data_IF_140440516619
#
_entry.id   IF_140440516619
#
_cell.length_a   1.000
_cell.length_b   1.000
_cell.length_c   1.000
_cell.angle_alpha   90.00
_cell.angle_beta   90.00
_cell.angle_gamma   90.00
#
_symmetry.space_group_name_H-M   'P 1'
#
loop_
_entity.id
_entity.type
_entity.pdbx_description
1 polymer ?
#
# COMPACT_ATOMS: atom_id res chain seq x y z
N UNK A 1 -45.25 39.00 33.86
CA UNK A 1 -43.47 38.04 33.95
C UNK A 1 -43.85 37.71 32.49
N UNK A 2 -42.89 38.22 31.45
CA UNK A 2 -42.71 38.09 29.68
C UNK A 2 -41.59 37.19 29.93
N UNK A 3 -41.85 35.89 29.58
CA UNK A 3 -40.02 34.75 29.35
C UNK A 3 -40.16 35.14 27.69
N UNK A 4 -38.88 35.74 27.49
CA UNK A 4 -37.84 36.23 26.38
C UNK A 4 -37.30 34.84 26.40
N UNK A 5 -37.56 33.98 25.03
CA UNK A 5 -36.96 33.00 24.72
C UNK A 5 -35.96 33.31 23.64
N UNK A 6 -34.76 33.18 23.68
CA UNK A 6 -33.89 33.37 22.80
C UNK A 6 -33.37 32.09 22.29
N UNK A 7 -33.94 32.04 20.63
CA UNK A 7 -33.30 31.72 19.73
C UNK A 7 -32.07 31.21 19.39
N UNK A 8 -31.32 30.23 19.73
CA UNK A 8 -29.91 29.94 19.53
C UNK A 8 -30.06 29.03 17.84
N UNK A 9 -29.59 29.69 16.86
CA UNK A 9 -29.80 29.44 15.28
C UNK A 9 -28.37 29.04 15.42
N UNK A 10 -28.09 27.53 15.64
CA UNK A 10 -26.95 26.88 14.79
C UNK A 10 -26.37 26.79 13.47
N UNK A 11 -25.66 27.78 13.27
CA UNK A 11 -25.25 27.68 11.77
C UNK A 11 -24.25 26.87 11.33
N UNK A 12 -24.63 25.46 11.11
CA UNK A 12 -23.93 24.34 10.46
C UNK A 12 -22.99 25.12 9.43
N UNK A 13 -21.76 25.04 9.90
CA UNK A 13 -20.78 25.42 8.70
C UNK A 13 -20.27 24.36 7.75
N UNK A 14 -21.36 24.21 6.73
CA UNK A 14 -20.70 23.01 5.70
C UNK A 14 -19.31 23.44 5.03
N UNK A 15 -18.62 21.85 5.85
CA UNK A 15 -17.37 22.14 5.11
C UNK A 15 -17.66 22.15 3.94
N UNK A 16 -17.47 22.58 2.79
CA UNK A 16 -17.60 22.64 1.40
C UNK A 16 -16.12 22.16 1.09
N UNK A 17 -16.12 20.61 0.82
CA UNK A 17 -14.62 20.33 -0.09
C UNK A 17 -14.33 20.84 -1.25
N UNK A 18 -13.33 21.37 -0.95
CA UNK A 18 -12.93 22.04 -2.27
C UNK A 18 -12.14 21.03 -3.64
N UNK A 19 -12.73 21.07 -4.64
CA UNK A 19 -12.13 19.89 -5.02
C UNK A 19 -10.42 20.16 -5.64
N UNK A 20 -9.74 18.93 -5.42
CA UNK A 20 -8.76 18.73 -5.57
C UNK A 20 -8.34 18.95 -6.85
N UNK A 21 -7.35 20.13 -6.81
CA UNK A 21 -7.31 20.91 -8.64
C UNK A 21 -6.81 19.23 -9.53
N UNK A 22 -7.33 19.28 -10.44
CA UNK A 22 -6.74 18.49 -11.43
C UNK A 22 -6.51 19.24 -12.94
N UNK A 23 -4.95 18.81 -13.48
CA UNK A 23 -4.81 19.10 -14.86
C UNK A 23 -4.27 17.83 -15.65
N UNK A 24 -4.70 18.49 -16.63
CA UNK A 24 -4.16 17.76 -17.88
C UNK A 24 -3.44 17.70 -18.54
N UNK A 25 -2.65 16.91 -18.83
CA UNK A 25 -1.08 16.65 -19.62
C UNK A 25 -1.13 15.88 -20.92
N UNK A 26 -0.32 16.45 -21.49
CA UNK A 26 -0.10 15.34 -22.84
C UNK A 26 1.40 14.66 -22.28
N UNK A 27 1.52 13.63 -23.09
CA UNK A 27 2.57 12.63 -22.86
C UNK A 27 3.18 12.88 -23.31
N UNK A 28 3.83 14.11 -24.18
CA UNK A 28 5.13 14.58 -24.20
C UNK A 28 5.53 15.47 -23.39
N UNK A 29 4.75 16.14 -22.50
CA UNK A 29 4.85 16.89 -20.79
C UNK A 29 5.74 15.49 -20.01
N UNK A 30 5.57 14.14 -19.86
CA UNK A 30 6.18 13.16 -19.16
C UNK A 30 7.27 12.74 -19.76
N UNK A 31 8.14 13.13 -18.64
CA UNK A 31 10.18 13.19 -18.70
C UNK A 31 10.25 11.28 -18.36
N UNK A 32 10.68 11.24 -19.49
CA UNK A 32 11.39 9.53 -19.93
C UNK A 32 10.25 8.91 -20.50
N UNK A 33 8.58 9.20 -20.82
CA UNK A 33 7.81 8.43 -21.35
C UNK A 33 8.25 7.63 -22.44
N UNK A 34 8.83 8.15 -23.60
CA UNK A 34 9.35 7.36 -24.52
C UNK A 34 9.83 6.06 -24.40
N UNK A 35 11.06 6.12 -23.45
CA UNK A 35 11.55 5.29 -23.12
C UNK A 35 11.38 3.73 -22.16
N UNK A 36 10.14 3.95 -22.07
CA UNK A 36 9.37 3.04 -20.82
C UNK A 36 9.10 1.54 -21.78
N UNK A 37 8.89 0.41 -20.89
CA UNK A 37 8.54 -0.61 -21.31
C UNK A 37 6.95 -0.32 -20.90
N UNK A 38 6.43 0.11 -22.29
CA UNK A 38 4.91 -0.22 -22.08
C UNK A 38 4.42 -1.48 -22.24
N UNK A 39 4.66 -2.36 -22.95
CA UNK A 39 4.49 -3.62 -22.60
C UNK A 39 4.10 -4.27 -21.88
N UNK A 40 5.52 -4.23 -20.90
CA UNK A 40 5.24 -5.00 -19.35
C UNK A 40 4.19 -4.22 -18.82
N UNK A 41 4.35 -2.76 -18.66
CA UNK A 41 2.91 -2.18 -18.20
C UNK A 41 1.72 -2.50 -18.60
N UNK A 42 1.85 -2.81 -19.58
CA UNK A 42 0.23 -3.60 -20.30
C UNK A 42 -0.11 -4.96 -19.54
N UNK A 43 1.05 -5.57 -19.73
CA UNK A 43 0.75 -6.64 -19.20
C UNK A 43 0.16 -7.02 -17.91
N UNK A 44 0.61 -6.04 -16.95
CA UNK A 44 0.06 -5.91 -15.45
C UNK A 44 -1.15 -5.69 -15.48
N UNK A 45 -1.55 -4.27 -16.30
CA UNK A 45 -2.90 -4.00 -16.58
C UNK A 45 -4.11 -5.06 -17.21
N UNK A 46 -3.48 -5.96 -18.00
CA UNK A 46 -4.22 -7.01 -18.75
C UNK A 46 -4.27 -7.77 -17.48
N UNK A 47 -3.84 -8.33 -16.41
CA UNK A 47 -3.77 -9.01 -15.47
C UNK A 47 -5.23 -8.44 -14.22
N UNK A 48 -5.10 -7.14 -13.86
CA UNK A 48 -5.95 -6.47 -13.67
C UNK A 48 -7.25 -6.71 -13.96
N UNK A 49 -7.81 -6.38 -15.28
CA UNK A 49 -9.12 -6.50 -15.80
C UNK A 49 -9.91 -7.53 -15.29
N UNK A 50 -9.53 -8.50 -15.17
CA UNK A 50 -10.47 -9.29 -14.14
C UNK A 50 -11.43 -9.22 -12.98
N UNK A 51 -10.84 -7.83 -12.78
CA UNK A 51 -11.15 -6.82 -11.37
C UNK A 51 -11.31 -6.14 -11.47
N UNK A 52 -11.40 -5.55 -12.80
CA UNK A 52 -12.32 -4.37 -13.99
C UNK A 52 -13.59 -4.16 -14.13
N UNK A 53 -14.69 -3.70 -13.23
CA UNK A 53 -16.22 -3.74 -13.96
C UNK A 53 -16.44 -3.26 -13.88
N UNK A 54 -16.17 -1.68 -13.75
CA UNK A 54 -16.36 0.03 -14.03
C UNK A 54 -16.56 -0.17 -15.74
N UNK A 55 -17.76 0.42 -16.33
CA UNK A 55 -18.25 0.63 -17.65
C UNK A 55 -17.30 1.42 -18.46
N UNK A 56 -16.29 2.23 -17.70
CA UNK A 56 -15.37 3.03 -18.70
C UNK A 56 -14.09 2.10 -18.63
N UNK A 57 -14.12 1.11 -17.76
CA UNK A 57 -12.63 0.22 -17.67
C UNK A 57 -12.86 -1.29 -18.65
N UNK A 58 -13.95 -1.66 -18.67
CA UNK A 58 -14.12 -3.08 -19.47
C UNK A 58 -14.21 -2.96 -20.90
N UNK A 59 -14.52 -2.03 -21.72
CA UNK A 59 -13.75 -1.86 -23.25
C UNK A 59 -12.40 -1.75 -23.36
N UNK A 60 -11.54 -0.94 -22.21
CA UNK A 60 -10.38 -1.09 -22.87
C UNK A 60 -9.67 -2.59 -22.11
N UNK A 61 -9.70 -3.40 -21.61
CA UNK A 61 -9.42 -4.26 -21.51
C UNK A 61 -9.47 -5.35 -22.33
N UNK A 62 -10.82 -4.85 -22.95
CA UNK A 62 -10.89 -5.71 -24.51
C UNK A 62 -9.75 -5.18 -25.71
N UNK A 63 -9.58 -4.39 -25.45
CA UNK A 63 -9.01 -3.47 -26.57
C UNK A 63 -7.19 -3.43 -25.97
N UNK A 64 -7.12 -3.85 -25.06
CA UNK A 64 -5.65 -4.23 -24.55
C UNK A 64 -5.27 -5.56 -24.91
N UNK A 65 -5.74 -6.34 -25.50
CA UNK A 65 -5.52 -7.98 -25.50
C UNK A 65 -4.48 -7.50 -26.40
N UNK A 66 -5.32 -6.96 -28.31
CA UNK A 66 -4.40 -7.17 -28.71
C UNK A 66 -3.35 -6.18 -29.16
N UNK A 67 -3.42 -4.97 -28.73
CA UNK A 67 -2.23 -3.52 -28.01
C UNK A 67 -1.00 -4.64 -27.62
N UNK A 68 -1.35 -5.40 -26.87
CA UNK A 68 -0.37 -6.52 -26.10
C UNK A 68 0.93 -6.91 -26.94
N UNK A 69 0.55 -7.27 -28.16
CA UNK A 69 1.12 -7.89 -29.07
C UNK A 69 2.83 -7.52 -29.31
N UNK A 70 2.91 -5.84 -29.32
CA UNK A 70 4.29 -5.38 -29.96
C UNK A 70 4.06 -3.86 -28.62
N UNK A 71 5.50 -3.59 -28.56
CA UNK A 71 5.54 -2.35 -27.77
C UNK A 71 5.11 -1.43 -28.42
N UNK A 72 5.48 -1.00 -29.85
CA UNK A 72 4.16 0.05 -29.87
C UNK A 72 3.27 -0.08 -30.18
N UNK A 73 2.48 -1.20 -29.89
CA UNK A 73 1.05 -1.27 -29.83
C UNK A 73 1.17 -1.27 -28.61
N UNK A 74 1.64 -1.34 -27.34
CA UNK A 74 1.00 -1.10 -26.13
C UNK A 74 1.47 -0.01 -25.91
N UNK A 75 2.03 1.03 -26.25
CA UNK A 75 2.60 3.13 -26.32
C UNK A 75 1.43 3.21 -26.93
N UNK A 76 0.86 3.02 -28.14
CA UNK A 76 -0.17 3.65 -29.05
C UNK A 76 -1.54 3.06 -27.86
N UNK A 77 -1.93 2.35 -27.80
CA UNK A 77 -3.12 2.09 -26.01
C UNK A 77 -2.88 2.73 -25.35
N UNK A 78 -2.29 3.10 -24.84
CA UNK A 78 -2.21 4.27 -23.33
C UNK A 78 -2.57 5.57 -24.42
N UNK A 79 -1.12 5.93 -25.06
CA UNK A 79 -1.63 7.14 -25.93
C UNK A 79 -3.33 7.51 -26.43
N UNK A 80 -3.75 6.64 -26.78
CA UNK A 80 -4.54 6.98 -27.75
C UNK A 80 -6.13 6.80 -26.61
N UNK A 81 -6.13 5.94 -25.90
CA UNK A 81 -7.39 5.52 -24.63
C UNK A 81 -6.96 6.58 -23.56
N UNK A 82 -6.28 6.78 -22.96
CA UNK A 82 -6.17 7.81 -21.89
C UNK A 82 -5.59 9.18 -21.95
N UNK A 83 -5.87 9.92 -20.52
CA UNK A 83 -4.91 11.04 -20.89
C UNK A 83 -4.45 11.11 -19.33
N UNK A 84 -3.36 11.84 -19.54
CA UNK A 84 -2.62 11.93 -18.27
C UNK A 84 -3.19 13.37 -17.55
N UNK A 85 -3.25 12.82 -16.09
CA UNK A 85 -3.44 13.97 -15.33
C UNK A 85 -3.25 13.71 -13.60
N UNK A 86 -2.43 14.87 -13.48
CA UNK A 86 -2.06 15.11 -12.58
C UNK A 86 -3.25 15.79 -11.14
N UNK A 87 -3.23 14.74 -10.04
CA UNK A 87 -4.90 15.13 -9.21
C UNK A 87 -3.22 15.48 -7.56
N UNK A 88 -4.28 17.09 -7.25
CA UNK A 88 -3.56 17.84 -6.64
C UNK A 88 -1.86 18.81 -6.97
N UNK A 89 -1.66 19.61 -6.09
CA UNK A 89 -0.90 20.93 -6.32
C UNK A 89 0.34 20.41 -4.97
N UNK A 90 0.71 19.52 -4.70
CA UNK A 90 1.86 19.10 -3.78
C UNK A 90 2.82 18.23 -4.53
N UNK A 91 3.85 18.41 -4.15
CA UNK A 91 5.11 17.15 -4.74
C UNK A 91 4.44 15.93 -4.14
N UNK A 92 4.45 14.86 -5.01
CA UNK A 92 4.27 13.81 -4.83
C UNK A 92 5.28 12.91 -3.77
N UNK A 93 4.91 12.04 -2.80
CA UNK A 93 6.02 11.58 -2.05
C UNK A 93 5.62 9.97 -2.26
N UNK A 94 6.92 9.43 -2.73
CA UNK A 94 6.71 8.13 -2.94
C UNK A 94 7.97 7.28 -1.50
N UNK A 95 7.12 6.49 -1.69
CA UNK A 95 7.83 4.91 -0.38
C UNK A 95 7.98 4.02 -1.40
N UNK A 96 8.72 2.59 -0.66
CA UNK A 96 9.00 1.17 -0.65
C UNK A 96 8.60 0.25 0.12
N UNK A 97 7.57 -0.69 -0.41
CA UNK A 97 7.22 -1.85 -0.10
C UNK A 97 7.58 -3.05 -0.76
N UNK A 98 7.73 -4.46 0.28
CA UNK A 98 8.27 -5.07 -0.46
C UNK A 98 7.41 -6.85 -0.03
N UNK A 99 7.68 -7.73 -0.23
CA UNK A 99 7.49 -8.98 -0.06
C UNK A 99 8.62 -9.76 1.09
N UNK A 100 8.29 -9.51 2.89
CA UNK A 100 9.81 -9.88 3.44
C UNK A 100 9.42 -11.97 3.07
N UNK A 101 10.72 -12.31 2.89
CA UNK A 101 11.16 -13.66 3.57
C UNK A 101 11.32 -13.99 4.67
N UNK A 102 10.81 -14.55 5.66
CA UNK A 102 11.47 -14.94 7.34
C UNK A 102 10.75 -15.99 7.74
N UNK A 103 11.97 -16.46 8.76
CA UNK A 103 12.03 -18.09 9.28
C UNK A 103 10.58 -18.10 10.36
N UNK A 104 10.11 -19.10 10.29
CA UNK A 104 9.00 -19.04 11.09
C UNK A 104 9.02 -20.73 11.72
N UNK A 105 7.93 -21.35 12.66
CA UNK A 105 7.67 -22.52 13.17
C UNK A 105 5.91 -22.72 12.69
N UNK A 106 5.64 -24.11 12.52
CA UNK A 106 4.30 -24.32 12.56
C UNK A 106 3.56 -24.28 14.25
N UNK A 107 4.52 -24.34 15.09
CA UNK A 107 4.57 -25.22 16.45
C UNK A 107 5.05 -23.72 17.02
N UNK A 108 4.87 -23.24 18.19
CA UNK A 108 5.50 -22.35 19.50
C UNK A 108 7.13 -23.05 19.45
N UNK A 109 8.18 -22.57 20.04
CA UNK A 109 9.31 -22.91 20.79
C UNK A 109 9.90 -21.99 20.91
N UNK A 110 10.85 -22.60 22.24
CA UNK A 110 11.79 -20.88 22.51
C UNK A 110 12.46 -20.15 21.69
N UNK A 111 12.62 -20.25 20.68
CA UNK A 111 13.20 -19.56 19.25
C UNK A 111 12.18 -19.07 18.62
N UNK A 112 10.98 -19.86 18.46
CA UNK A 112 9.79 -19.58 17.33
C UNK A 112 8.62 -19.07 18.38
N UNK A 113 8.50 -17.88 18.93
CA UNK A 113 7.76 -17.32 20.34
C UNK A 113 6.48 -16.21 19.76
N UNK A 114 6.89 -15.71 18.49
CA UNK A 114 6.15 -14.65 18.02
C UNK A 114 5.29 -14.85 16.95
N UNK A 115 3.27 -14.89 17.28
CA UNK A 115 3.09 -15.59 16.20
C UNK A 115 1.96 -14.12 15.43
N UNK A 116 1.69 -14.94 14.28
CA UNK A 116 1.39 -14.10 13.26
C UNK A 116 -0.49 -15.07 13.23
N UNK A 117 -1.65 -14.23 13.25
CA UNK A 117 -2.92 -14.53 13.33
C UNK A 117 -3.54 -14.78 11.94
N UNK A 118 -4.48 -15.34 11.81
CA UNK A 118 -5.70 -15.38 10.96
C UNK A 118 -6.86 -14.59 11.99
N UNK A 119 -7.69 -13.84 11.09
CA UNK A 119 -8.58 -12.99 11.79
C UNK A 119 -9.50 -13.57 12.13
N UNK A 120 -10.17 -13.43 13.46
CA UNK A 120 -10.97 -13.63 14.35
C UNK A 120 -12.61 -13.92 13.56
N UNK A 121 -12.95 -15.10 14.11
CA UNK A 121 -14.42 -15.08 12.80
C UNK A 121 -15.36 -14.29 13.47
N UNK A 122 -15.43 -13.59 14.82
CA UNK A 122 -16.39 -12.78 15.13
C UNK A 122 -15.60 -11.56 14.35
N UNK A 123 -14.93 -10.87 14.20
CA UNK A 123 -14.83 -9.78 13.74
C UNK A 123 -15.02 -9.49 12.21
N UNK A 124 -16.00 -8.69 12.07
CA UNK A 124 -16.73 -8.23 10.64
C UNK A 124 -15.67 -6.91 9.77
N UNK A 125 -15.69 -7.43 8.88
CA UNK A 125 -14.88 -6.83 7.82
C UNK A 125 -15.37 -5.33 8.18
N UNK A 126 -14.51 -4.46 8.09
CA UNK A 126 -14.33 -2.53 8.67
C UNK A 126 -14.75 -2.84 10.24
N UNK A 127 -15.27 -3.47 11.18
CA UNK A 127 -15.15 -3.71 12.15
C UNK A 127 -14.28 -2.59 13.44
N UNK A 128 -14.47 -1.82 13.88
CA UNK A 128 -13.43 -1.15 14.83
C UNK A 128 -13.24 -2.35 15.96
N UNK A 129 -12.23 -2.88 16.18
CA UNK A 129 -12.04 -3.94 17.79
C UNK A 129 -11.01 -3.74 18.51
N UNK A 130 -10.35 -4.57 19.12
CA UNK A 130 -9.39 -4.20 20.02
C UNK A 130 -7.85 -3.48 19.25
N UNK A 131 -7.48 -2.72 20.03
CA UNK A 131 -5.98 -2.02 19.76
C UNK A 131 -4.73 -3.22 19.80
N UNK A 132 -3.82 -3.52 19.15
CA UNK A 132 -2.71 -3.68 19.48
C UNK A 132 -2.00 -4.01 20.30
N UNK A 133 -2.48 -2.87 21.91
CA UNK A 133 -1.95 -3.24 22.84
C UNK A 133 -2.63 -4.05 23.41
N UNK A 134 -3.68 -3.79 23.44
CA UNK A 134 -4.97 -4.96 24.17
C UNK A 134 -4.68 -6.38 23.72
N UNK A 135 -4.59 -6.35 22.18
CA UNK A 135 -4.13 -7.81 21.76
C UNK A 135 -3.53 -8.58 22.34
N UNK A 136 -2.51 -7.76 22.09
CA UNK A 136 -0.92 -8.24 22.62
C UNK A 136 -0.50 -8.79 24.02
N UNK A 137 -1.19 -7.45 24.88
CA UNK A 137 -0.48 -7.66 26.06
C UNK A 137 -2.09 -8.46 26.98
N UNK A 138 -2.96 -8.25 27.10
CA UNK A 138 -4.23 -8.91 27.56
C UNK A 138 -4.49 -10.49 26.88
N UNK A 139 -3.80 -10.50 25.73
CA UNK A 139 -3.54 -11.97 25.15
C UNK A 139 -5.02 -12.59 24.65
N UNK A 140 -5.44 -11.57 23.89
CA UNK A 140 -6.87 -12.00 23.52
C UNK A 140 -6.94 -13.00 22.11
N UNK A 141 -6.14 -13.45 21.39
CA UNK A 141 -5.78 -14.34 20.70
C UNK A 141 -5.20 -15.72 21.26
N UNK A 142 -4.98 -15.68 22.50
CA UNK A 142 -4.53 -17.10 22.90
C UNK A 142 -5.17 -18.24 22.99
N UNK A 143 -4.31 -19.51 22.32
CA UNK A 143 -5.25 -20.54 22.97
C UNK A 143 -6.63 -20.63 21.79
N UNK A 144 -6.76 -19.72 20.96
CA UNK A 144 -7.71 -19.45 20.06
C UNK A 144 -7.88 -20.25 18.81
N UNK A 145 -6.38 -21.19 17.84
CA UNK A 145 -6.14 -21.71 17.29
C UNK A 145 -6.33 -21.01 15.78
N UNK A 146 -5.78 -19.84 16.10
CA UNK A 146 -6.04 -18.68 14.87
C UNK A 146 -4.28 -18.42 14.52
N UNK A 147 -3.50 -19.25 14.97
CA UNK A 147 -1.58 -19.01 15.03
C UNK A 147 -1.90 -19.66 13.65
N UNK A 148 -1.14 -19.14 12.51
CA UNK A 148 -0.65 -19.54 11.03
C UNK A 148 0.95 -19.89 11.31
N UNK A 149 1.53 -19.22 11.87
CA UNK A 149 3.13 -19.55 12.31
C UNK A 149 3.72 -18.84 13.54
N UNK A 150 4.92 -19.18 13.89
CA UNK A 150 5.63 -18.53 15.03
C UNK A 150 6.76 -17.81 14.56
N UNK A 151 7.30 -16.38 14.84
CA UNK A 151 8.27 -16.42 14.37
C UNK A 151 9.31 -16.13 15.78
N UNK A 152 10.77 -15.24 14.79
CA UNK A 152 11.76 -15.75 16.01
C UNK A 152 11.96 -14.51 16.63
N UNK A 153 11.16 -13.08 15.78
CA UNK A 153 11.47 -11.50 16.14
C UNK A 153 10.76 -10.25 16.14
N UNK A 154 9.51 -10.45 17.47
CA UNK A 154 8.63 -10.03 17.40
C UNK A 154 8.35 -8.18 16.72
N UNK A 155 9.78 -7.62 16.15
CA UNK A 155 10.22 -6.79 15.42
C UNK A 155 9.89 -7.17 13.89
N UNK A 156 10.14 -8.26 13.58
CA UNK A 156 9.56 -8.68 12.26
C UNK A 156 7.68 -8.66 12.02
N UNK A 157 7.20 -9.86 13.17
CA UNK A 157 5.94 -9.73 13.21
C UNK A 157 5.60 -8.50 13.32
N UNK A 158 5.91 -7.66 13.44
CA UNK A 158 5.43 -6.18 13.31
C UNK A 158 5.43 -4.91 12.08
N UNK A 159 6.60 -5.24 11.29
CA UNK A 159 6.94 -5.21 9.91
C UNK A 159 6.30 -5.64 9.10
N UNK A 160 6.01 -7.23 9.19
CA UNK A 160 5.23 -7.58 8.62
C UNK A 160 3.78 -7.57 8.43
N UNK A 161 2.95 -7.41 9.45
CA UNK A 161 1.72 -6.20 9.15
C UNK A 161 2.19 -5.38 8.78
N UNK A 162 2.91 -4.42 8.72
CA UNK A 162 2.91 -2.97 7.78
C UNK A 162 2.93 -3.38 6.58
N UNK A 163 3.74 -4.13 6.01
CA UNK A 163 3.88 -5.02 4.69
C UNK A 163 2.42 -5.58 4.37
N UNK A 164 1.70 -6.29 4.67
CA UNK A 164 0.96 -7.10 4.64
C UNK A 164 0.74 -8.42 3.90
N UNK A 165 1.83 -8.91 3.63
CA UNK A 165 2.70 -9.70 3.18
C UNK A 165 3.53 -10.96 3.30
N UNK A 166 3.95 -12.20 3.25
CA UNK A 166 5.24 -12.46 3.44
C UNK A 166 5.61 -13.96 2.93
N UNK A 167 6.62 -14.38 2.46
CA UNK A 167 6.92 -15.87 2.80
C UNK A 167 7.13 -16.16 4.18
N UNK A 168 6.83 -17.18 4.69
CA UNK A 168 7.33 -17.84 6.33
C UNK A 168 8.11 -19.22 5.74
N UNK A 169 9.23 -19.31 5.72
CA UNK A 169 10.23 -20.37 5.67
C UNK A 169 9.91 -21.51 6.83
N UNK A 170 9.85 -22.44 6.70
CA UNK A 170 9.68 -23.27 7.78
C UNK A 170 10.85 -23.93 7.95
N UNK A 171 11.22 -24.93 9.34
CA UNK A 171 12.44 -25.53 9.44
C UNK A 171 12.85 -26.76 8.57
N UNK A 172 11.37 -26.81 7.61
CA UNK A 172 11.23 -28.43 7.01
C UNK A 172 11.77 -27.77 4.99
N UNK A 173 11.84 -26.75 5.30
CA UNK A 173 12.30 -25.98 4.50
C UNK A 173 10.64 -25.33 3.15
N UNK A 174 10.16 -25.67 3.49
CA UNK A 174 8.23 -25.37 2.90
C UNK A 174 8.32 -24.04 3.35
N UNK A 175 7.73 -23.65 2.27
CA UNK A 175 7.65 -22.33 2.21
C UNK A 175 5.90 -21.87 2.56
N UNK A 176 5.40 -21.12 3.70
CA UNK A 176 4.00 -20.39 3.49
C UNK A 176 3.77 -19.42 3.11
N UNK A 177 3.10 -19.05 2.22
CA UNK A 177 3.31 -17.66 1.86
C UNK A 177 1.44 -16.85 2.82
N UNK A 178 1.83 -15.73 3.36
CA UNK A 178 0.88 -14.77 4.08
C UNK A 178 0.39 -13.64 3.23
N UNK A 179 -0.51 -13.41 3.26
CA UNK A 179 -1.67 -12.06 2.99
C UNK A 179 -2.26 -11.43 3.74
N UNK A 180 -2.26 -10.22 2.95
CA UNK A 180 -3.39 -9.44 4.04
C UNK A 180 -4.77 -10.57 4.23
N UNK A 181 -5.32 -10.34 5.38
CA UNK A 181 -6.88 -10.99 5.72
C UNK A 181 -7.67 -10.33 6.82
N UNK A 182 -7.46 -9.00 6.67
CA UNK A 182 -8.21 -8.36 7.78
C UNK A 182 -7.11 -7.37 8.46
N UNK A 183 -8.01 -6.37 9.11
CA UNK A 183 -7.46 -5.77 10.24
C UNK A 183 -8.06 -5.09 11.28
N UNK A 184 -8.00 -4.70 12.68
CA UNK A 184 -8.82 -4.64 13.76
C UNK A 184 -9.39 -3.24 13.53
N UNK A 185 -9.23 -2.53 12.34
CA UNK A 185 -10.48 -1.15 12.60
C UNK A 185 -9.80 0.10 13.03
N UNK A 186 -8.44 -0.10 13.81
CA UNK A 186 -7.78 1.13 14.36
C UNK A 186 -7.41 2.03 14.01
N UNK A 187 -7.03 2.88 13.95
CA UNK A 187 -6.09 4.19 12.71
C UNK A 187 -4.53 3.27 12.94
N UNK A 188 -3.95 3.76 11.72
CA UNK A 188 -2.20 3.64 11.69
C UNK A 188 -1.80 4.29 12.57
N UNK A 189 -0.95 4.28 13.22
CA UNK A 189 0.31 5.36 13.68
C UNK A 189 1.79 4.73 13.49
N UNK A 190 2.24 6.36 13.04
CA UNK A 190 3.32 6.14 12.67
C UNK A 190 4.20 5.85 14.02
N UNK A 191 5.15 4.57 14.07
CA UNK A 191 6.24 4.45 15.44
C UNK A 191 7.28 5.61 15.03
N UNK A 192 7.83 5.87 13.43
CA UNK A 192 8.90 6.55 12.81
C UNK A 192 9.06 8.26 12.87
N UNK A 193 7.12 8.27 13.31
CA UNK A 193 7.51 9.69 13.37
C UNK A 193 6.99 10.24 15.20
N UNK A 194 6.36 8.83 15.61
CA UNK A 194 6.29 9.01 17.46
C UNK A 194 7.81 9.16 17.92
N UNK A 195 9.01 8.46 17.51
CA UNK A 195 10.30 8.13 17.19
C UNK A 195 10.92 9.87 17.13
N UNK A 196 10.54 10.48 16.28
CA UNK A 196 10.87 11.51 15.67
C UNK A 196 10.59 12.87 16.72
N UNK A 197 9.40 12.65 17.05
CA UNK A 197 8.29 13.85 18.04
C UNK A 197 9.29 13.46 19.63
N UNK A 198 9.71 12.20 20.30
CA UNK A 198 10.29 11.85 21.03
C UNK A 198 11.92 12.06 21.01
N UNK A 199 12.77 12.76 20.50
CA UNK A 199 14.01 13.19 20.07
C UNK A 199 14.89 12.11 19.86
N UNK A 200 14.15 10.49 19.56
CA UNK A 200 14.70 9.16 20.12
C UNK A 200 15.47 9.47 18.55
N UNK A 201 15.44 10.00 17.41
CA UNK A 201 16.09 10.04 16.06
C UNK A 201 15.53 10.56 15.26
N UNK A 202 16.38 11.03 14.13
CA UNK A 202 16.13 12.41 13.23
C UNK A 202 15.31 12.22 12.55
N UNK A 203 14.80 13.03 11.48
CA UNK A 203 13.77 12.93 10.02
C UNK A 203 14.76 12.09 8.81
N UNK A 204 16.06 12.68 9.31
CA UNK A 204 16.43 12.12 8.21
C UNK A 204 16.97 10.60 8.71
N UNK A 205 17.17 10.34 9.91
CA UNK A 205 18.00 8.68 9.97
C UNK A 205 16.82 7.54 9.90
N UNK A 206 15.33 8.20 9.95
CA UNK A 206 14.34 7.81 10.32
C UNK A 206 13.78 6.71 8.95
N UNK A 207 14.44 5.48 8.79
CA UNK A 207 13.88 4.48 8.13
C UNK A 207 13.61 3.36 8.67
N UNK A 208 13.09 2.48 8.34
CA UNK A 208 12.20 0.97 8.62
C UNK A 208 13.71 0.34 9.30
N UNK A 209 15.01 0.24 8.48
CA UNK A 209 15.72 -0.41 9.03
C UNK A 209 16.42 0.14 10.25
N UNK A 210 17.03 1.38 10.35
CA UNK A 210 16.74 2.35 11.55
C UNK A 210 15.69 1.84 13.07
N UNK A 211 14.63 1.82 12.48
CA UNK A 211 13.98 1.24 13.37
C UNK A 211 13.89 0.01 14.08
N UNK A 212 14.23 -0.56 13.09
CA UNK A 212 14.11 -2.24 13.49
C UNK A 212 15.20 -2.07 14.43
N UNK A 213 16.69 -1.63 14.00
CA UNK A 213 17.56 -1.59 14.90
C UNK A 213 17.66 -1.01 16.07
N UNK A 214 16.78 0.04 16.31
CA UNK A 214 16.64 0.81 17.66
C UNK A 214 15.51 0.00 18.47
N UNK A 215 14.65 -0.66 17.99
CA UNK A 215 13.56 -1.00 18.77
C UNK A 215 14.20 -2.60 19.61
N UNK A 216 15.18 -3.10 18.72
CA UNK A 216 15.80 -4.68 18.84
C UNK A 216 16.87 -4.15 19.80
N UNK A 217 17.20 -3.01 19.56
CA UNK A 217 18.74 -2.60 21.22
C UNK A 217 18.19 -2.21 22.45
N UNK A 218 16.57 -1.57 22.25
CA UNK A 218 16.09 -0.87 23.44
C UNK A 218 14.57 -1.88 23.83
N UNK A 219 15.06 -3.16 23.97
CA UNK A 219 13.31 -3.67 24.22
C UNK A 219 13.00 -3.63 24.92
N UNK A 220 13.07 -2.97 25.84
CA UNK A 220 11.73 -2.13 27.07
C UNK A 220 10.69 -1.25 25.80
N UNK A 221 11.52 -0.54 25.93
CA UNK A 221 11.42 0.93 24.96
C UNK A 221 10.87 0.69 23.49
N UNK A 222 11.41 -0.26 22.86
CA UNK A 222 10.98 -1.02 21.66
C UNK A 222 9.54 -1.10 21.97
N UNK A 223 9.26 -2.29 22.67
CA UNK A 223 7.71 -2.91 22.74
C UNK A 223 6.94 -1.60 23.15
N UNK A 224 7.03 -0.52 23.96
CA UNK A 224 6.06 0.35 24.06
C UNK A 224 5.96 1.16 23.20
N UNK A 225 7.00 1.24 21.98
CA UNK A 225 6.88 1.70 20.69
C UNK A 225 6.02 1.10 19.83
N UNK A 226 6.55 -0.47 19.41
CA UNK A 226 5.50 -1.08 18.84
C UNK A 226 3.97 -0.86 19.32
N UNK A 227 3.58 -1.26 20.21
CA UNK A 227 2.08 -0.80 20.74
C UNK A 227 1.53 0.73 20.84
N UNK A 228 2.07 1.70 20.32
CA UNK A 228 1.84 3.04 20.04
C UNK A 228 1.29 3.26 18.56
N UNK A 229 1.14 2.36 18.01
CA UNK A 229 0.24 1.87 16.76
C UNK A 229 -0.57 0.97 17.00
N UNK A 230 -1.82 1.22 16.91
CA UNK A 230 -2.87 0.89 17.56
C UNK A 230 -3.59 -0.44 16.58
N UNK A 231 -3.49 -0.35 15.37
CA UNK A 231 -3.40 -1.22 14.03
C UNK A 231 -2.99 -2.13 14.14
N UNK A 232 -3.69 -3.24 14.25
CA UNK A 232 -3.27 -4.78 14.15
C UNK A 232 -3.45 -5.77 13.11
N UNK A 233 -2.49 -5.69 11.69
CA UNK A 233 -3.12 -6.87 10.88
C UNK A 233 -3.38 -8.88 11.38
N UNK A 234 -4.41 -8.87 10.31
CA UNK A 234 -4.11 -10.70 10.25
C UNK A 234 -4.17 -10.89 8.70
N UNK A 235 -3.61 -11.92 8.82
CA UNK A 235 -3.09 -12.74 7.95
C UNK A 235 -4.00 -13.67 7.31
N UNK A 236 -3.97 -14.29 5.96
CA UNK A 236 -4.70 -15.44 5.45
C UNK A 236 -3.33 -16.40 4.65
N UNK A 237 -3.58 -17.38 4.71
CA UNK A 237 -2.59 -18.75 3.70
C UNK A 237 -2.57 -17.99 2.30
N UNK A 238 -1.86 -18.35 1.66
CA UNK A 238 -2.02 -18.71 -0.13
C UNK A 238 -1.44 -19.09 -0.37
N UNK A 239 -2.32 -20.84 -0.38
CA UNK A 239 -1.54 -21.78 -1.15
C UNK A 239 -1.19 -22.02 -2.24
N UNK A 240 -2.35 -21.52 -3.00
CA UNK A 240 -2.30 -21.98 -4.54
C UNK A 240 -1.78 -20.16 -5.21
N UNK A 241 -0.86 -19.65 -4.59
CA UNK A 241 -0.18 -18.58 -5.45
C UNK A 241 0.88 -18.92 -5.52
N UNK A 242 1.49 -19.33 -7.08
CA UNK A 242 2.81 -19.33 -7.52
C UNK A 242 3.97 -18.95 -6.97
N UNK A 243 5.40 -19.32 -6.61
CA UNK A 243 6.25 -19.02 -5.99
C UNK A 243 6.85 -17.77 -6.69
N UNK A 244 6.62 -17.68 -7.95
CA UNK A 244 7.35 -16.70 -9.38
C UNK A 244 6.11 -15.56 -9.08
N UNK A 245 5.17 -15.32 -8.38
CA UNK A 245 4.32 -14.33 -8.56
C UNK A 245 4.71 -13.66 -7.30
N UNK A 246 4.55 -12.20 -7.03
CA UNK A 246 4.75 -11.03 -6.00
C UNK A 246 3.21 -11.41 -5.31
N UNK A 247 2.84 -10.94 -4.39
CA UNK A 247 1.93 -10.93 -2.99
C UNK A 247 0.71 -10.49 -4.33
N UNK A 248 -0.58 -10.94 -3.32
CA UNK A 248 -1.75 -10.50 -3.82
C UNK A 248 -2.20 -8.88 -3.07
N UNK A 249 -2.31 -8.23 -4.12
CA UNK A 249 -2.52 -6.50 -3.91
C UNK A 249 -4.08 -6.45 -3.04
N UNK A 250 -4.86 -5.22 -3.05
CA UNK A 250 -5.80 -4.95 -3.20
C UNK A 250 -6.98 -5.28 -3.97
N UNK A 251 -6.34 -5.23 -5.13
CA UNK A 251 -7.60 -5.34 -6.56
C UNK A 251 -7.63 -7.54 -6.28
N UNK A 252 -6.84 -8.11 -5.65
CA UNK A 252 -7.19 -9.80 -5.23
C UNK A 252 -5.96 -10.07 -6.65
N UNK A 253 -5.15 -9.28 -7.13
CA UNK A 253 -4.17 -9.97 -8.10
C UNK A 253 -2.82 -9.62 -7.79
N UNK A 254 -1.98 -10.65 -8.29
CA UNK A 254 -0.67 -10.13 -8.00
C UNK A 254 0.00 -9.51 -8.24
N UNK A 255 0.13 -8.17 -7.41
CA UNK A 255 1.69 -7.27 -7.56
C UNK A 255 3.12 -7.58 -8.15
N UNK A 256 3.37 -6.26 -8.89
CA UNK A 256 4.62 -6.95 -9.90
C UNK A 256 5.51 -5.99 -9.84
N UNK A 257 6.95 -6.29 -9.46
CA UNK A 257 7.93 -5.49 -9.03
C UNK A 257 8.54 -4.72 -9.67
N UNK A 258 8.43 -2.94 -9.31
CA UNK A 258 8.43 -1.85 -10.29
C UNK A 258 7.58 -1.80 -11.27
N UNK A 259 6.60 -2.41 -11.30
CA UNK A 259 5.00 -2.07 -12.34
C UNK A 259 3.78 -1.60 -11.87
N UNK A 260 3.90 -2.31 -9.81
CA UNK A 260 2.82 -1.96 -9.26
C UNK A 260 2.97 -1.02 -8.05
N UNK A 261 1.97 -0.40 -7.94
CA UNK A 261 2.02 0.76 -6.40
C UNK A 261 0.79 0.46 -5.87
N UNK A 262 0.44 1.24 -4.79
CA UNK A 262 -0.28 1.04 -3.72
C UNK A 262 -0.42 2.37 -3.63
N UNK A 263 -1.86 2.68 -4.00
CA UNK A 263 -2.48 4.49 -3.74
C UNK A 263 -2.94 4.94 -2.54
N UNK A 264 -3.88 5.68 -2.33
CA UNK A 264 -5.05 6.01 -2.31
C UNK A 264 -5.97 6.23 -3.37
N UNK A 265 -7.19 5.15 -2.94
CA UNK A 265 -8.36 4.83 -3.78
C UNK A 265 -9.34 6.01 -3.62
N UNK A 266 -9.12 7.45 -3.65
CA UNK A 266 -10.35 8.22 -2.96
C UNK A 266 -9.74 9.37 -4.18
N UNK A 267 -8.49 9.10 -4.66
CA UNK A 267 -8.07 9.99 -5.59
C UNK A 267 -7.37 9.41 -6.88
N UNK A 268 -6.93 8.36 -6.56
CA UNK A 268 -6.24 7.11 -7.89
C UNK A 268 -7.06 5.93 -7.70
N UNK A 269 -8.25 6.10 -9.11
CA UNK A 269 -8.64 4.27 -9.03
C UNK A 269 -8.08 3.52 -9.36
N UNK A 270 -7.91 2.20 -8.26
CA UNK A 270 -7.35 0.63 -8.65
C UNK A 270 -7.65 0.61 -10.04
N UNK A 271 -6.61 -0.33 -10.46
CA UNK A 271 -6.24 -0.35 -12.25
C UNK A 271 -5.86 0.45 -12.62
N UNK A 272 -6.21 1.85 -12.22
CA UNK A 272 -5.25 2.50 -13.39
C UNK A 272 -3.98 2.89 -13.56
N UNK A 273 -3.59 2.75 -14.93
CA UNK A 273 -2.11 3.28 -15.19
C UNK A 273 -1.48 4.40 -14.11
N UNK A 274 -0.59 4.45 -13.80
CA UNK A 274 -0.43 5.56 -12.79
C UNK A 274 1.26 5.72 -13.67
N UNK A 275 1.42 7.30 -14.26
CA UNK A 275 3.39 7.47 -15.03
C UNK A 275 3.81 7.78 -13.18
N UNK A 276 5.05 7.17 -12.82
CA UNK A 276 6.00 7.53 -11.84
C UNK A 276 7.29 8.19 -12.06
N UNK A 277 6.95 9.52 -11.60
CA UNK A 277 8.48 10.32 -11.61
C UNK A 277 8.85 10.45 -10.41
N UNK A 278 9.69 9.33 -10.01
CA UNK A 278 10.40 9.45 -8.90
C UNK A 278 11.76 10.02 -8.61
N UNK A 279 11.73 10.97 -7.52
CA UNK A 279 13.62 11.45 -7.70
C UNK A 279 14.04 10.57 -6.84
N UNK A 280 15.24 11.55 -6.63
CA UNK A 280 15.95 10.94 -5.80
C UNK A 280 17.48 10.29 -6.41
N UNK A 281 17.94 9.33 -5.18
CA UNK A 281 19.36 8.87 -5.21
C UNK A 281 18.91 7.47 -6.41
N UNK A 282 18.32 6.98 -6.66
CA UNK A 282 17.46 6.08 -7.77
C UNK A 282 15.90 6.08 -8.75
N UNK A 283 16.26 7.38 -9.30
CA UNK A 283 15.08 7.79 -10.18
C UNK A 283 14.76 7.27 -10.75
N UNK A 284 12.97 6.87 -10.93
CA UNK A 284 12.50 5.66 -11.49
C UNK A 284 11.62 6.69 -12.54
N UNK A 285 11.29 6.80 -13.57
CA UNK A 285 10.41 6.92 -14.52
C UNK A 285 9.80 5.59 -15.30
N UNK A 286 8.11 5.62 -15.00
CA UNK A 286 7.41 4.59 -15.19
C UNK A 286 6.66 4.05 -15.08
N UNK A 287 5.73 3.79 -16.17
CA UNK A 287 4.57 3.31 -16.02
C UNK A 287 4.12 2.51 -15.54
N UNK A 288 3.32 2.32 -13.99
CA UNK A 288 2.77 1.32 -13.14
C UNK A 288 1.76 1.03 -12.98
N UNK A 289 0.97 0.27 -12.66
CA UNK A 289 -0.48 -0.26 -12.20
C UNK A 289 -1.11 -0.34 -11.09
N UNK A 290 -1.87 0.46 -10.21
CA UNK A 290 -2.38 1.19 -9.13
C UNK A 290 -3.06 -0.57 -8.58
N UNK A 291 -2.29 -1.39 -8.13
CA UNK A 291 -3.12 -2.68 -7.65
C UNK A 291 -3.16 -2.75 -5.97
N UNK A 292 -2.86 -1.52 -4.97
CA UNK A 292 -2.21 -1.95 -4.06
C UNK A 292 -2.87 -0.97 -3.21
N UNK A 293 -3.26 -1.23 -2.13
CA UNK A 293 -3.64 0.45 -1.12
C UNK A 293 -3.47 0.16 0.22
N UNK A 294 -2.74 0.78 1.15
CA UNK A 294 -2.17 1.04 2.65
C UNK A 294 -2.45 1.91 3.30
N UNK A 295 -2.41 1.75 4.92
CA UNK A 295 -3.46 2.53 5.64
C UNK A 295 -2.49 3.78 5.38
N UNK A 296 -0.96 3.86 5.69
CA UNK A 296 -0.19 5.14 5.62
C UNK A 296 -0.52 5.29 3.94
N UNK A 297 -1.04 5.36 2.98
CA UNK A 297 -1.09 5.60 1.50
C UNK A 297 -2.42 6.47 1.40
N UNK A 298 -2.34 7.68 2.05
CA UNK A 298 -3.17 9.30 1.83
C UNK A 298 -2.94 9.83 1.02
N UNK A 299 -4.10 10.79 0.54
CA UNK A 299 -3.55 11.40 -0.32
C UNK A 299 -3.31 11.33 -2.03
N UNK A 300 -3.16 12.67 -2.96
CA UNK A 300 -3.48 12.54 -4.30
C UNK A 300 -2.00 12.09 -5.11
N UNK A 301 -0.98 12.99 -4.28
CA UNK A 301 0.17 12.52 -4.34
C UNK A 301 0.76 11.53 -3.78
N UNK A 302 0.20 10.75 -3.67
CA UNK A 302 1.18 9.77 -2.86
C UNK A 302 0.94 8.17 -3.58
N UNK A 303 2.52 7.29 -3.87
CA UNK A 303 2.41 6.25 -3.90
C UNK A 303 3.60 5.40 -3.33
N UNK A 304 3.33 3.94 -2.97
CA UNK A 304 3.73 3.06 -1.91
C UNK A 304 4.36 2.01 -3.42
N UNK A 305 5.81 1.97 -4.01
CA UNK A 305 5.99 1.00 -4.77
C UNK A 305 6.30 -0.44 -4.29
N UNK A 306 5.98 -1.48 -5.05
CA UNK A 306 6.09 -2.49 -4.85
C UNK A 306 7.80 -2.95 -5.54
N UNK A 307 8.74 -3.10 -4.75
CA UNK A 307 10.02 -3.78 -4.92
C UNK A 307 10.36 -5.21 -5.55
N UNK A 308 9.39 -5.72 -5.07
CA UNK A 308 9.40 -7.60 -5.16
C UNK A 308 10.13 -7.99 -4.17
N UNK A 309 10.54 -9.39 -3.90
CA UNK A 309 10.20 -10.34 -2.59
C UNK A 309 11.89 -10.48 -2.15
N UNK A 310 12.15 -10.57 -1.03
CA UNK A 310 13.25 -10.56 -0.09
C UNK A 310 14.01 -9.42 0.09
N UNK A 311 15.32 -9.94 1.21
CA UNK A 311 16.38 -9.05 1.53
C UNK A 311 16.50 -7.97 0.52
N UNK A 312 16.84 -8.17 -0.51
CA UNK A 312 17.72 -7.23 -1.61
C UNK A 312 16.31 -6.19 -1.45
N UNK A 313 15.13 -6.82 -2.01
CA UNK A 313 14.01 -6.00 -2.34
C UNK A 313 13.83 -4.88 -1.24
N UNK A 314 13.89 -5.50 0.15
CA UNK A 314 13.56 -4.98 1.15
C UNK A 314 14.93 -3.77 1.45
N UNK A 315 16.05 -3.66 0.90
CA UNK A 315 16.93 -2.86 1.26
C UNK A 315 16.46 -1.59 0.12
N UNK A 316 16.23 -2.13 -0.81
CA UNK A 316 16.01 -0.94 -1.39
C UNK A 316 14.30 -0.13 -1.60
N UNK A 317 13.61 -1.03 -0.95
CA UNK A 317 12.19 -0.54 -0.90
C UNK A 317 12.38 0.20 0.48
N UNK A 318 13.20 -0.31 1.54
CA UNK A 318 13.40 0.55 2.55
C UNK A 318 14.29 1.83 2.55
N UNK A 319 15.05 2.66 1.42
CA UNK A 319 15.65 2.97 1.18
C UNK A 319 14.71 4.09 0.59
N UNK A 320 13.82 4.25 0.12
CA UNK A 320 12.57 5.19 -0.66
C UNK A 320 11.72 6.27 0.36
N UNK A 321 12.11 7.17 0.55
CA UNK A 321 11.47 8.38 0.89
C UNK A 321 11.64 9.59 0.11
N UNK A 322 11.10 9.55 -1.41
CA UNK A 322 11.67 10.52 -2.26
C UNK A 322 10.50 11.37 -2.87
N UNK A 323 10.61 12.62 -3.27
CA UNK A 323 9.75 13.20 -4.08
C UNK A 323 9.69 12.94 -5.20
N UNK A 324 8.96 13.65 -6.33
CA UNK A 324 8.37 13.72 -7.37
C UNK A 324 7.06 14.36 -7.70
N UNK A 325 6.68 13.58 -9.38
CA UNK A 325 5.31 13.88 -9.71
C UNK A 325 4.74 12.54 -9.81
N UNK A 326 3.55 11.99 -9.45
CA UNK A 326 2.85 11.26 -9.56
C UNK A 326 1.51 11.82 -10.73
N UNK A 327 1.33 10.97 -11.61
CA UNK A 327 0.02 11.22 -12.82
C UNK A 327 -0.45 9.89 -12.92
N UNK A 328 -1.69 10.04 -13.14
CA UNK A 328 -2.89 9.23 -12.99
C UNK A 328 -3.06 9.40 -14.88
N UNK A 329 -3.24 7.94 -15.22
CA UNK A 329 -3.55 7.93 -17.04
C UNK A 329 -5.44 7.48 -16.18
N UNK A 330 -5.99 8.29 -16.71
CA UNK A 330 -7.26 8.36 -16.40
C UNK A 330 -8.02 7.76 -18.32
N UNK A 331 -9.21 6.95 -18.13
CA UNK A 331 -9.90 7.04 -19.62
C UNK A 331 -9.99 8.54 -20.07
N UNK A 332 -10.59 8.71 -21.12
CA UNK A 332 -10.38 10.00 -21.76
C UNK A 332 -11.68 10.63 -21.03
N UNK A 333 -13.07 10.06 -21.50
CA UNK A 333 -13.84 11.09 -20.60
C UNK A 333 -13.82 11.30 -19.22
N UNK A 334 -13.36 10.32 -18.45
CA UNK A 334 -13.35 10.70 -16.58
C UNK A 334 -12.37 11.59 -16.86
N UNK A 335 -10.89 11.60 -17.19
CA UNK A 335 -10.48 12.47 -17.17
C UNK A 335 -10.57 14.25 -17.66
N UNK A 336 -11.45 14.33 -18.62
CA UNK A 336 -12.30 16.01 -18.63
C UNK A 336 -13.63 15.87 -17.49
N UNK A 337 -13.95 15.09 -17.00
CA UNK A 337 -14.74 14.60 -16.37
C UNK A 337 -14.07 15.84 -14.95
N UNK A 338 -12.87 15.47 -14.74
CA UNK A 338 -12.05 15.83 -13.32
C UNK A 338 -11.80 17.46 -13.40
N UNK A 339 -11.89 18.00 -15.00
CA UNK A 339 -11.83 19.52 -14.95
C UNK A 339 -13.01 20.61 -14.26
N UNK A 340 -12.64 21.40 -13.98
CA UNK A 340 -13.59 22.23 -13.42
C UNK A 340 -13.99 22.88 -14.53
N UNK A 341 -15.67 22.70 -14.48
CA UNK A 341 -16.32 23.70 -15.65
C UNK A 341 -15.69 24.87 -16.13
N UNK A 342 -15.54 24.91 -17.20
CA UNK A 342 -14.74 26.69 -17.84
C UNK A 342 -15.47 27.45 -17.98
#
# INVERSE_FOLDING_TARGET
MRALWRSLALAALAMIARPCPAQVLTFAGLDGWAADDHQAALAVFLHSCSALDAPDWVPLCKLAVDAGETAAGARAFFELLFRPVVIGDQPALFTGYYEPELAGSPVRTPNFAYPIYRKPPELADGAVWHSREAIETQGLLRGRGLEIAWLDDPVEVYFLMIQGSGRIRMPDGRVVRVGYGGKNGQPYRSIGQEMIRRGLMTQSDASAQSIRAFVRRNPGLGAELLTFNPSFVFFKTLPDLPAEKGPVGAMGRSVTALRSVAVDPEFTPLGAPVWVEKDGRAPIRALMIAQDTGGAIKGPQRADIFYGTGAGAGKAAGAVKDSGRMVVLLPIDRAYAMLPDG
#
